data_IF_679203506232
#
_entry.id   IF_679203506232
#
_cell.length_a   1.000
_cell.length_b   1.000
_cell.length_c   1.000
_cell.angle_alpha   90.00
_cell.angle_beta   90.00
_cell.angle_gamma   90.00
#
_symmetry.space_group_name_H-M   'P 1'
#
loop_
_entity.id
_entity.type
_entity.pdbx_description
1 polymer ?
#
# COMPACT_ATOMS: atom_id res chain seq x y z
N UNK A 1 9.91 32.29 -33.71
CA UNK A 1 10.49 32.99 -32.61
C UNK A 1 9.46 32.86 -31.61
N UNK A 2 9.44 32.03 -30.75
CA UNK A 2 10.00 31.78 -28.83
C UNK A 2 8.75 32.59 -28.32
N UNK A 3 8.37 32.04 -27.98
CA UNK A 3 7.73 32.19 -26.20
C UNK A 3 6.27 31.13 -26.53
N UNK A 4 6.07 30.45 -25.86
CA UNK A 4 5.71 29.68 -24.70
C UNK A 4 4.61 30.42 -24.03
N UNK A 5 3.33 29.73 -23.87
CA UNK A 5 2.62 28.29 -23.44
C UNK A 5 2.81 27.85 -22.42
N UNK A 6 2.80 28.95 -21.27
CA UNK A 6 2.27 28.71 -19.95
C UNK A 6 0.99 29.47 -19.08
N UNK A 7 0.33 29.18 -20.01
CA UNK A 7 -1.10 29.28 -18.74
C UNK A 7 -2.58 28.60 -19.15
N UNK A 8 -2.40 27.35 -19.05
CA UNK A 8 -3.84 26.45 -19.09
C UNK A 8 -3.44 25.08 -18.33
N UNK A 9 -2.86 25.65 -17.00
CA UNK A 9 -2.91 24.64 -15.97
C UNK A 9 -3.25 24.67 -14.51
N UNK A 10 -3.88 26.02 -14.01
CA UNK A 10 -5.05 26.50 -13.13
C UNK A 10 -6.21 26.13 -12.65
N UNK A 11 -7.04 25.66 -14.00
CA UNK A 11 -8.27 25.99 -13.58
C UNK A 11 -9.22 24.61 -13.25
N UNK A 12 -8.08 23.49 -12.74
CA UNK A 12 -8.91 21.99 -12.42
C UNK A 12 -8.87 21.68 -11.31
N UNK A 13 -8.35 22.40 -10.09
CA UNK A 13 -8.64 22.25 -8.79
C UNK A 13 -9.54 22.64 -8.02
N UNK A 14 -10.35 23.39 -7.90
CA UNK A 14 -11.58 23.38 -7.48
C UNK A 14 -12.97 22.91 -8.21
N UNK A 15 -13.03 21.92 -7.24
CA UNK A 15 -14.73 20.37 -7.40
C UNK A 15 -14.83 19.77 -6.74
N UNK A 16 -14.19 19.84 -5.19
CA UNK A 16 -14.40 18.87 -3.90
C UNK A 16 -14.90 19.80 -2.32
N UNK A 17 -15.93 20.24 -2.46
CA UNK A 17 -16.60 20.76 -1.82
C UNK A 17 -17.83 20.13 -1.79
N UNK A 18 -17.57 19.59 -0.30
CA UNK A 18 -19.43 19.02 0.04
C UNK A 18 -19.21 17.67 0.71
N UNK A 19 -18.85 17.54 2.00
CA UNK A 19 -19.32 16.29 3.11
C UNK A 19 -18.37 16.07 3.98
N UNK A 20 -17.74 17.26 4.82
CA UNK A 20 -17.46 16.77 6.01
C UNK A 20 -17.95 17.23 7.61
N UNK A 21 -19.22 16.21 7.62
CA UNK A 21 -19.09 16.35 9.09
C UNK A 21 -18.73 15.55 10.14
N UNK A 22 -18.46 15.96 11.41
CA UNK A 22 -18.16 15.70 12.53
C UNK A 22 -17.38 14.17 12.67
N UNK A 23 -16.35 14.50 13.15
CA UNK A 23 -15.70 13.80 14.28
C UNK A 23 -13.89 14.43 14.23
N UNK A 24 -13.48 15.58 13.92
CA UNK A 24 -12.14 16.44 14.50
C UNK A 24 -12.67 16.43 16.37
N UNK A 25 -13.98 16.07 16.86
CA UNK A 25 -14.31 16.91 18.37
C UNK A 25 -12.79 15.75 19.19
N UNK A 26 -12.52 14.91 19.18
CA UNK A 26 -12.51 14.11 20.03
C UNK A 26 -10.46 13.88 20.52
N UNK A 27 -9.62 14.83 19.34
CA UNK A 27 -8.66 15.64 19.58
C UNK A 27 -8.69 16.99 19.67
N UNK A 28 -9.69 17.86 19.40
CA UNK A 28 -9.78 18.79 20.05
C UNK A 28 -10.26 18.87 21.67
N UNK A 29 -10.82 17.54 22.42
CA UNK A 29 -11.24 17.50 23.52
C UNK A 29 -9.71 17.11 24.28
N UNK A 30 -8.36 17.19 23.99
CA UNK A 30 -7.31 17.07 24.75
C UNK A 30 -6.80 18.81 24.82
N UNK A 31 -6.94 19.14 24.04
CA UNK A 31 -6.42 20.52 23.94
C UNK A 31 -7.79 21.67 24.30
N UNK A 32 -9.22 21.10 24.29
CA UNK A 32 -10.27 21.98 24.74
C UNK A 32 -10.18 21.71 26.61
N UNK A 33 -10.05 20.66 27.02
CA UNK A 33 -10.25 20.21 28.36
C UNK A 33 -8.97 21.09 29.24
N UNK A 34 -8.07 21.96 28.59
CA UNK A 34 -6.88 22.33 29.12
C UNK A 34 -7.32 24.31 29.15
N UNK A 35 -8.48 24.35 28.09
CA UNK A 35 -8.93 25.49 28.05
C UNK A 35 -11.05 26.19 27.97
N UNK A 36 -11.44 25.70 28.75
CA UNK A 36 -12.81 25.95 29.27
C UNK A 36 -13.20 26.15 30.82
N UNK A 37 -12.74 27.09 31.76
CA UNK A 37 -13.48 27.39 32.18
C UNK A 37 -14.97 27.33 32.05
N UNK A 38 -15.73 26.45 32.39
CA UNK A 38 -17.06 26.66 33.15
C UNK A 38 -17.19 27.62 34.19
N UNK A 39 -17.84 28.72 34.59
CA UNK A 39 -18.39 29.35 35.56
C UNK A 39 -18.82 28.52 36.73
N UNK A 40 -17.73 28.51 37.62
CA UNK A 40 -17.76 28.65 39.39
C UNK A 40 -16.90 29.55 40.11
N UNK A 41 -17.32 30.48 40.62
CA UNK A 41 -16.66 31.24 41.66
C UNK A 41 -16.27 30.58 42.85
N UNK A 42 -14.79 30.63 42.78
CA UNK A 42 -13.95 30.50 43.96
C UNK A 42 -12.50 30.85 43.52
N UNK A 43 -11.71 32.09 43.79
CA UNK A 43 -10.83 32.00 43.90
C UNK A 43 -9.51 31.30 44.04
N UNK A 44 -8.79 31.16 42.77
CA UNK A 44 -7.43 30.60 43.11
C UNK A 44 -6.45 31.23 42.37
N UNK A 45 -5.21 32.16 42.49
CA UNK A 45 -3.48 32.80 41.97
C UNK A 45 -3.93 32.00 40.81
N UNK A 46 -3.26 32.96 39.60
CA UNK A 46 -3.29 31.97 38.58
C UNK A 46 -1.70 32.63 38.44
N UNK A 47 -0.76 31.29 38.30
CA UNK A 47 0.26 31.20 37.81
C UNK A 47 0.22 31.33 36.24
N UNK A 48 0.79 31.91 35.94
CA UNK A 48 0.96 31.89 34.33
C UNK A 48 1.73 30.70 33.60
N UNK A 49 1.30 29.72 33.22
CA UNK A 49 2.02 28.92 32.23
C UNK A 49 3.35 29.65 31.40
N UNK A 50 4.50 29.50 31.44
CA UNK A 50 5.43 30.29 30.47
C UNK A 50 5.85 28.67 29.11
N UNK A 51 5.96 29.47 28.08
CA UNK A 51 6.86 28.76 27.20
C UNK A 51 7.79 28.65 27.34
N UNK A 52 7.99 27.05 27.91
CA UNK A 52 9.74 26.69 28.46
C UNK A 52 10.69 26.69 26.98
N UNK A 53 11.85 27.29 27.84
CA UNK A 53 13.17 27.62 26.37
C UNK A 53 13.47 26.17 27.35
N UNK A 54 14.09 25.03 26.64
CA UNK A 54 14.59 23.88 26.43
C UNK A 54 15.96 24.08 26.36
N UNK A 55 16.81 24.96 25.87
CA UNK A 55 18.14 25.28 25.66
C UNK A 55 19.27 24.59 26.60
N UNK A 56 19.12 24.22 27.84
CA UNK A 56 19.66 23.37 28.54
C UNK A 56 20.24 21.87 28.19
N UNK A 57 18.98 21.59 27.01
CA UNK A 57 18.95 20.39 26.33
C UNK A 57 19.82 20.21 25.30
N UNK A 58 20.29 21.19 24.68
CA UNK A 58 21.53 21.72 23.98
C UNK A 58 22.44 21.14 24.29
N UNK A 59 23.23 21.56 25.29
CA UNK A 59 24.44 20.90 25.69
C UNK A 59 24.44 19.45 26.35
N UNK A 60 23.29 18.56 26.34
CA UNK A 60 22.85 16.68 25.88
C UNK A 60 23.96 16.66 25.07
N UNK A 61 24.82 15.54 24.73
CA UNK A 61 25.32 15.07 24.25
C UNK A 61 25.21 13.12 24.42
N UNK A 62 24.23 12.71 22.96
CA UNK A 62 24.02 11.57 23.19
C UNK A 62 24.33 10.86 22.15
N UNK A 63 24.45 9.49 21.71
CA UNK A 63 24.95 9.04 20.83
C UNK A 63 24.04 9.15 19.19
N UNK A 64 22.76 9.64 19.64
CA UNK A 64 21.99 9.62 18.19
C UNK A 64 21.73 10.69 18.33
N UNK A 65 23.17 11.96 18.69
CA UNK A 65 22.54 13.23 18.44
C UNK A 65 21.18 14.00 18.22
N UNK A 66 20.15 13.57 19.16
CA UNK A 66 19.12 13.72 19.07
C UNK A 66 18.30 14.65 20.16
N UNK A 67 19.03 14.66 21.23
CA UNK A 67 18.82 15.32 22.15
C UNK A 67 18.80 17.45 22.29
N UNK A 68 18.21 18.53 22.18
CA UNK A 68 18.29 19.42 21.91
C UNK A 68 17.08 20.01 22.50
N UNK A 69 16.95 21.09 22.22
CA UNK A 69 15.96 22.36 22.17
C UNK A 69 15.25 21.97 20.37
N UNK A 70 14.07 21.89 20.15
CA UNK A 70 13.63 22.22 18.85
C UNK A 70 12.70 23.47 18.35
N UNK A 71 12.23 24.20 17.22
CA UNK A 71 11.75 24.68 17.03
C UNK A 71 10.86 23.99 16.18
N UNK A 72 9.18 24.39 16.02
CA UNK A 72 8.04 23.98 15.39
C UNK A 72 7.47 25.37 14.09
N UNK A 73 7.59 24.33 13.15
CA UNK A 73 7.12 24.76 12.04
C UNK A 73 5.38 25.76 12.27
N UNK A 74 4.73 25.07 12.39
CA UNK A 74 3.74 25.11 12.50
C UNK A 74 2.73 25.67 14.01
N UNK A 75 3.67 24.76 15.34
CA UNK A 75 3.20 25.19 16.96
C UNK A 75 3.75 26.54 17.18
N UNK A 76 4.77 26.63 16.14
CA UNK A 76 6.08 27.89 16.34
C UNK A 76 6.28 28.04 18.08
N UNK A 77 5.99 27.09 18.48
CA UNK A 77 6.97 26.72 20.19
C UNK A 77 7.95 26.04 19.76
N UNK A 78 8.81 25.91 20.92
CA UNK A 78 10.26 25.09 21.43
C UNK A 78 9.51 23.80 22.11
N UNK A 79 10.04 22.74 21.41
CA UNK A 79 10.38 21.28 22.20
C UNK A 79 12.07 20.89 22.45
N UNK A 80 11.33 20.34 23.88
CA UNK A 80 12.50 19.39 24.54
C UNK A 80 12.25 18.42 23.94
N UNK A 81 13.67 18.04 23.67
CA UNK A 81 14.16 16.27 23.49
C UNK A 81 15.04 16.07 24.08
N UNK A 82 15.13 14.58 24.62
CA UNK A 82 16.31 13.69 25.11
C UNK A 82 16.54 12.49 25.14
N UNK A 83 17.74 11.83 24.61
CA UNK A 83 17.50 10.66 24.16
C UNK A 83 18.13 9.72 25.55
N UNK A 84 17.59 8.97 25.76
CA UNK A 84 17.76 7.68 27.07
C UNK A 84 18.22 6.51 26.76
N UNK A 85 19.29 5.89 26.69
CA UNK A 85 19.81 5.08 26.66
C UNK A 85 19.51 4.15 27.76
N UNK A 86 19.80 4.68 28.97
CA UNK A 86 19.85 3.37 29.89
C UNK A 86 19.30 4.17 30.65
N UNK A 87 17.98 3.55 31.91
CA UNK A 87 17.56 4.03 32.93
C UNK A 87 17.80 2.81 33.91
N UNK A 88 18.07 3.32 34.79
CA UNK A 88 17.72 2.39 36.06
C UNK A 88 18.95 1.23 36.11
N UNK A 89 19.89 1.49 34.83
CA UNK A 89 20.79 -0.18 34.75
C UNK A 89 20.15 -0.78 33.91
N UNK A 90 19.08 -0.63 32.79
CA UNK A 90 18.49 -1.00 31.95
C UNK A 90 18.37 -0.25 30.11
N UNK A 91 18.86 -0.73 29.58
CA UNK A 91 18.58 -0.20 28.11
C UNK A 91 17.29 0.03 27.60
N UNK A 92 16.66 1.01 27.85
CA UNK A 92 15.36 1.41 27.32
C UNK A 92 15.22 2.26 25.88
N UNK A 93 16.29 2.79 25.59
CA UNK A 93 16.92 3.50 23.80
C UNK A 93 15.37 4.24 23.57
N UNK A 94 14.69 5.33 24.59
CA UNK A 94 13.70 6.43 24.20
C UNK A 94 13.75 7.71 24.04
N UNK A 95 13.31 7.97 23.37
CA UNK A 95 13.08 9.67 23.12
C UNK A 95 12.10 10.54 24.00
N UNK A 96 12.57 11.26 24.97
CA UNK A 96 11.60 11.85 25.91
C UNK A 96 11.51 12.95 25.95
N UNK A 97 10.08 13.47 25.38
CA UNK A 97 9.22 14.82 24.80
C UNK A 97 9.26 15.58 25.42
N UNK A 98 9.23 17.06 25.61
CA UNK A 98 8.15 18.29 26.67
C UNK A 98 8.06 19.27 25.56
N UNK A 99 6.62 19.77 25.63
CA UNK A 99 6.31 21.00 25.23
C UNK A 99 5.88 22.25 26.51
N UNK A 100 6.36 21.52 27.31
CA UNK A 100 6.42 22.43 28.49
C UNK A 100 7.17 21.87 29.53
N UNK A 101 8.37 23.04 30.27
CA UNK A 101 9.22 22.78 31.20
C UNK A 101 8.35 22.35 32.54
N UNK A 102 8.52 20.99 32.51
CA UNK A 102 8.29 20.23 33.62
C UNK A 102 9.34 18.86 34.08
N UNK A 103 9.09 18.22 34.67
CA UNK A 103 10.23 17.60 35.55
C UNK A 103 9.95 16.36 34.97
N UNK A 104 8.82 15.57 34.48
CA UNK A 104 8.67 14.80 33.46
C UNK A 104 8.33 14.70 32.54
N UNK A 105 8.71 14.18 31.44
CA UNK A 105 8.72 13.82 29.70
C UNK A 105 6.81 13.94 29.67
N UNK A 106 6.21 14.61 28.63
CA UNK A 106 5.46 14.03 28.65
C UNK A 106 5.21 13.09 27.80
N UNK A 107 5.92 12.60 27.02
CA UNK A 107 6.05 11.42 25.92
C UNK A 107 7.37 10.72 26.31
N UNK A 108 7.18 9.45 26.56
CA UNK A 108 8.43 8.24 26.82
C UNK A 108 8.36 7.75 24.80
N UNK A 109 9.19 8.08 24.00
CA UNK A 109 8.79 7.03 22.36
C UNK A 109 9.74 6.04 22.43
N UNK A 110 9.27 4.67 22.12
CA UNK A 110 10.28 4.42 22.06
C UNK A 110 10.68 4.29 20.57
N UNK A 111 12.39 3.91 20.63
CA UNK A 111 13.33 3.87 19.54
C UNK A 111 13.12 2.24 18.62
N UNK A 112 13.21 2.51 17.22
CA UNK A 112 12.76 1.36 16.10
C UNK A 112 14.27 1.06 16.08
N UNK A 113 15.47 0.72 17.14
CA UNK A 113 16.44 0.41 16.82
C UNK A 113 16.47 -1.08 15.39
N UNK A 114 15.86 -1.31 14.76
CA UNK A 114 15.69 -2.49 14.07
C UNK A 114 15.88 -1.26 12.53
N UNK A 115 15.47 -0.63 12.43
CA UNK A 115 15.73 0.38 11.69
C UNK A 115 16.94 1.68 11.54
N UNK A 116 17.41 2.27 12.39
CA UNK A 116 18.49 2.23 12.58
C UNK A 116 19.70 1.44 12.16
N UNK A 117 20.06 -0.18 12.86
CA UNK A 117 21.18 -0.94 12.61
C UNK A 117 20.82 -1.34 11.24
N UNK A 118 19.98 -1.00 10.61
CA UNK A 118 19.71 -1.45 8.74
C UNK A 118 20.10 -0.34 7.66
N UNK A 119 19.51 0.60 8.08
CA UNK A 119 19.74 2.26 7.13
C UNK A 119 19.88 3.05 7.84
N UNK A 120 20.77 3.57 9.56
CA UNK A 120 20.85 4.94 10.11
C UNK A 120 19.31 5.58 10.18
N UNK A 121 18.21 4.87 9.93
CA UNK A 121 16.94 5.27 10.24
C UNK A 121 16.89 6.01 11.66
N UNK A 122 16.72 7.03 12.36
CA UNK A 122 16.18 7.19 13.51
C UNK A 122 15.22 7.66 13.56
N UNK A 123 13.75 6.62 14.21
CA UNK A 123 12.64 6.51 14.49
C UNK A 123 12.66 6.06 15.46
N UNK A 124 11.16 7.15 15.81
CA UNK A 124 10.57 6.76 18.15
C UNK A 124 9.26 6.91 17.38
N UNK A 125 8.49 6.11 18.28
CA UNK A 125 7.13 5.75 18.10
C UNK A 125 6.93 5.97 19.56
N UNK A 126 5.19 6.14 19.74
CA UNK A 126 4.27 6.31 21.23
C UNK A 126 2.94 5.63 20.59
N UNK A 127 2.07 4.69 21.43
CA UNK A 127 0.87 4.37 21.38
C UNK A 127 0.28 5.40 22.54
N UNK A 128 -0.42 6.33 22.58
CA UNK A 128 -1.30 6.85 23.79
C UNK A 128 -2.25 5.81 24.10
N UNK A 129 -2.89 5.08 23.33
CA UNK A 129 -4.32 4.37 23.08
C UNK A 129 -3.80 3.09 22.09
N UNK A 130 -5.01 2.18 22.59
CA UNK A 130 -4.67 1.69 21.01
C UNK A 130 -5.29 1.51 19.85
N UNK A 131 -5.92 2.95 20.10
CA UNK A 131 -6.68 3.53 18.46
C UNK A 131 -5.37 3.81 17.50
N UNK A 132 -5.29 3.94 16.31
CA UNK A 132 -5.09 4.24 14.85
C UNK A 132 -4.60 5.87 15.38
N UNK A 133 -5.58 6.67 15.75
CA UNK A 133 -5.47 8.17 16.36
C UNK A 133 -4.48 8.54 17.51
N UNK A 134 -4.24 7.82 18.18
CA UNK A 134 -3.07 7.87 19.53
C UNK A 134 -1.95 7.70 19.02
N UNK A 135 -1.75 6.88 17.66
CA UNK A 135 -0.53 6.76 17.27
C UNK A 135 0.42 8.35 16.98
N UNK A 136 1.74 8.33 17.62
CA UNK A 136 2.49 9.35 17.20
C UNK A 136 3.98 8.90 16.82
N UNK A 137 4.75 8.81 15.94
CA UNK A 137 6.05 8.92 15.25
C UNK A 137 6.63 9.63 14.91
N UNK A 138 8.16 10.19 14.90
CA UNK A 138 8.94 10.98 14.76
C UNK A 138 9.83 10.36 14.00
N UNK A 139 10.74 10.87 12.94
CA UNK A 139 11.28 10.83 12.00
C UNK A 139 12.43 11.62 11.82
N UNK A 140 13.62 11.26 11.80
CA UNK A 140 14.72 12.57 11.74
C UNK A 140 14.75 12.29 10.18
N UNK A 141 14.63 13.59 9.44
CA UNK A 141 14.31 13.17 7.83
C UNK A 141 15.75 14.49 7.64
N UNK A 142 16.77 15.15 8.17
CA UNK A 142 18.12 15.40 8.12
C UNK A 142 18.67 15.53 9.82
N UNK A 143 19.91 15.94 9.56
CA UNK A 143 20.52 15.93 10.71
C UNK A 143 19.83 17.26 11.79
N UNK A 144 19.37 16.88 12.46
CA UNK A 144 18.67 18.02 13.47
C UNK A 144 17.48 18.50 13.15
N UNK A 145 16.86 17.92 12.14
CA UNK A 145 15.23 18.15 11.33
C UNK A 145 14.47 16.77 12.22
N UNK A 146 13.39 17.07 12.45
CA UNK A 146 12.46 15.69 12.58
C UNK A 146 11.00 16.23 11.77
N UNK A 147 10.52 15.09 11.64
CA UNK A 147 9.22 15.00 10.78
C UNK A 147 8.74 14.50 12.10
N UNK A 148 7.27 14.63 12.60
CA UNK A 148 6.57 14.41 13.29
C UNK A 148 5.36 13.83 12.34
N UNK A 149 4.93 12.76 12.70
CA UNK A 149 4.02 11.69 11.80
C UNK A 149 2.42 11.40 12.67
N UNK A 150 1.33 11.56 12.22
CA UNK A 150 0.20 10.91 12.45
C UNK A 150 -0.66 9.60 11.52
N UNK A 151 -1.02 8.16 11.96
CA UNK A 151 -1.77 7.80 11.25
C UNK A 151 -3.08 7.34 11.44
N UNK A 152 -4.14 7.25 10.06
CA UNK A 152 -5.53 7.50 10.50
C UNK A 152 -6.07 5.91 9.95
N UNK A 153 -5.83 5.09 9.90
CA UNK A 153 -6.16 3.82 9.69
C UNK A 153 -5.79 2.27 10.15
N UNK A 154 -4.93 2.08 11.10
CA UNK A 154 -4.68 1.11 11.79
C UNK A 154 -4.35 1.09 13.48
N UNK A 155 -5.41 0.29 14.08
CA UNK A 155 -5.21 0.15 15.61
C UNK A 155 -3.86 -1.34 15.55
N UNK A 156 -3.42 -1.59 16.92
CA UNK A 156 -2.57 -2.25 17.36
C UNK A 156 -2.97 -3.24 18.32
N UNK A 157 -2.57 -4.35 18.74
CA UNK A 157 -2.08 -5.08 19.74
C UNK A 157 -0.99 -5.05 20.69
N UNK A 158 -0.35 -4.64 20.54
CA UNK A 158 0.93 -4.42 21.26
C UNK A 158 1.76 -3.25 21.31
N UNK A 159 1.78 -2.55 23.02
CA UNK A 159 2.59 -1.21 22.42
C UNK A 159 3.74 -1.02 22.51
N UNK A 160 4.19 -1.74 22.02
CA UNK A 160 6.05 -2.35 21.65
C UNK A 160 5.98 -2.11 20.26
N UNK A 161 5.42 -2.35 19.55
CA UNK A 161 4.87 -2.43 18.15
C UNK A 161 4.73 -0.78 17.24
N UNK A 162 5.77 -0.82 16.50
CA UNK A 162 5.67 0.63 15.76
C UNK A 162 4.47 0.13 14.83
N UNK A 163 3.66 1.07 14.15
CA UNK A 163 3.05 0.58 12.79
C UNK A 163 3.50 0.21 11.79
N UNK A 164 2.76 -1.15 11.03
CA UNK A 164 3.51 -1.33 9.85
C UNK A 164 4.08 -0.16 8.50
N UNK A 165 5.32 -0.49 8.30
CA UNK A 165 5.65 0.08 7.40
C UNK A 165 4.42 0.08 5.59
N UNK A 166 3.46 -0.47 5.47
CA UNK A 166 2.25 -0.03 4.64
C UNK A 166 1.12 0.39 5.33
N UNK A 167 1.82 1.45 6.38
CA UNK A 167 0.36 1.87 7.07
C UNK A 167 0.47 3.43 6.40
N UNK A 168 -0.59 4.19 5.75
CA UNK A 168 -0.37 5.73 5.57
C UNK A 168 -0.25 6.53 6.82
N UNK A 169 1.06 7.55 6.87
CA UNK A 169 1.32 8.23 7.55
C UNK A 169 1.47 9.84 6.79
N UNK A 170 1.00 10.78 7.71
CA UNK A 170 1.00 12.30 7.10
C UNK A 170 1.60 13.20 8.32
N UNK A 171 2.52 13.89 7.64
CA UNK A 171 3.58 14.56 8.31
C UNK A 171 2.41 15.59 9.13
N UNK A 172 2.61 15.96 10.01
CA UNK A 172 1.50 16.56 10.80
C UNK A 172 2.67 18.05 11.26
N UNK A 173 3.65 17.94 11.59
CA UNK A 173 4.63 19.26 12.37
C UNK A 173 6.04 18.61 11.61
N UNK A 174 6.73 19.70 11.58
CA UNK A 174 8.33 19.85 11.32
C UNK A 174 8.71 20.67 12.67
N UNK A 175 9.82 19.76 13.04
CA UNK A 175 10.61 20.44 14.21
C UNK A 175 12.01 20.64 14.12
N UNK A 176 12.83 21.52 14.08
CA UNK A 176 14.43 21.53 14.12
C UNK A 176 15.36 22.09 15.27
N UNK A 177 16.63 21.70 14.97
CA UNK A 177 17.28 22.38 16.01
C UNK A 177 17.80 23.99 16.13
N UNK A 178 18.28 23.89 14.46
CA UNK A 178 18.49 25.42 13.88
C UNK A 178 16.99 25.70 13.10
N UNK A 179 16.82 27.07 14.11
CA UNK A 179 15.56 27.78 13.72
C UNK A 179 15.39 28.22 11.71
N UNK A 180 16.50 28.35 11.50
CA UNK A 180 17.17 28.92 10.02
C UNK A 180 16.68 27.02 8.54
N UNK A 181 16.53 26.22 9.09
CA UNK A 181 16.27 24.92 8.33
C UNK A 181 14.71 24.69 8.68
N UNK A 182 13.70 25.33 9.18
CA UNK A 182 12.43 25.76 8.81
C UNK A 182 11.99 26.78 7.69
N UNK A 183 13.24 27.10 7.10
CA UNK A 183 12.87 28.19 5.69
C UNK A 183 12.99 27.15 4.66
N UNK A 184 13.86 25.53 4.96
CA UNK A 184 13.47 24.86 3.24
C UNK A 184 12.45 23.50 4.04
N UNK A 185 12.92 23.61 5.32
CA UNK A 185 11.97 21.90 5.37
C UNK A 185 10.62 22.26 6.30
N UNK A 186 9.65 23.06 4.82
CA UNK A 186 8.08 22.59 5.00
C UNK A 186 7.49 21.10 5.02
N UNK A 187 6.14 20.93 5.41
CA UNK A 187 5.67 19.95 5.85
C UNK A 187 6.07 18.73 3.93
N UNK A 188 5.51 19.36 2.86
CA UNK A 188 5.60 18.83 1.63
C UNK A 188 7.21 18.11 1.77
N UNK A 189 8.02 18.78 2.17
CA UNK A 189 9.71 18.61 1.97
C UNK A 189 9.83 17.55 2.87
N UNK A 190 9.11 17.63 4.11
CA UNK A 190 9.10 16.56 4.96
C UNK A 190 8.73 15.12 4.80
N UNK A 191 7.06 15.47 4.16
CA UNK A 191 6.53 14.35 3.49
C UNK A 191 7.41 13.19 2.52
N UNK A 192 7.46 14.17 1.77
CA UNK A 192 8.53 13.61 0.87
C UNK A 192 9.57 12.37 1.45
N UNK A 193 10.30 13.26 1.82
CA UNK A 193 11.52 12.67 3.18
C UNK A 193 11.08 11.50 3.51
N UNK A 194 9.82 11.21 4.04
CA UNK A 194 9.43 10.60 5.25
C UNK A 194 9.14 9.65 4.39
N UNK A 195 8.42 9.61 3.16
CA UNK A 195 7.86 8.38 2.01
C UNK A 195 9.32 7.42 1.11
N UNK A 196 9.95 8.46 1.42
CA UNK A 196 11.10 7.98 0.50
C UNK A 196 12.34 7.08 1.67
N UNK A 197 12.45 7.52 3.46
CA UNK A 197 12.77 7.02 4.27
C UNK A 197 11.51 5.14 3.97
N UNK A 198 10.40 5.30 4.12
CA UNK A 198 9.22 4.43 4.26
C UNK A 198 9.89 3.28 3.47
N UNK A 199 10.00 3.87 2.01
CA UNK A 199 10.14 2.98 0.57
C UNK A 199 11.43 2.33 0.54
N UNK A 200 12.19 2.62 1.10
CA UNK A 200 13.69 1.89 1.51
C UNK A 200 13.42 0.87 2.31
N UNK A 201 12.81 1.56 3.62
CA UNK A 201 13.27 0.36 4.56
C UNK A 201 11.91 -0.73 3.95
N UNK A 202 10.86 -0.73 2.77
CA UNK A 202 10.04 -1.54 2.69
C UNK A 202 10.46 -2.25 1.81
N UNK A 203 12.00 -1.96 0.82
CA UNK A 203 12.46 -2.55 -0.10
C UNK A 203 13.43 -3.47 0.24
N UNK A 204 13.76 -3.19 1.69
CA UNK A 204 14.51 -3.99 2.76
C UNK A 204 13.59 -5.53 3.06
N UNK A 205 12.50 -5.19 3.68
CA UNK A 205 11.65 -5.83 3.74
C UNK A 205 11.36 -7.13 2.70
N UNK A 206 10.84 -6.29 1.63
CA UNK A 206 10.60 -7.18 0.49
C UNK A 206 11.78 -8.25 -0.02
N UNK A 207 12.92 -7.47 -0.26
CA UNK A 207 14.21 -8.62 -0.32
C UNK A 207 14.56 -9.48 0.80
N UNK A 208 13.88 -9.36 2.22
CA UNK A 208 14.35 -10.43 3.35
C UNK A 208 13.08 -11.64 2.84
N UNK A 209 11.69 -10.67 2.36
CA UNK A 209 10.30 -11.37 1.81
C UNK A 209 10.97 -12.40 0.57
N UNK A 210 11.29 -11.90 -0.30
CA UNK A 210 11.84 -12.55 -1.49
C UNK A 210 12.89 -13.57 -1.29
N UNK A 211 14.15 -13.26 -0.60
CA UNK A 211 14.79 -14.13 0.13
C UNK A 211 14.23 -16.01 0.71
N UNK A 212 13.18 -15.63 1.31
CA UNK A 212 12.10 -16.80 2.05
C UNK A 212 11.69 -17.61 1.12
N UNK A 213 10.70 -16.56 0.08
CA UNK A 213 10.24 -17.01 -0.99
C UNK A 213 11.14 -18.07 -1.67
N UNK A 214 12.27 -17.91 -2.18
CA UNK A 214 12.95 -18.35 -2.80
C UNK A 214 13.46 -19.96 -2.58
N UNK A 215 12.83 -20.14 -1.36
CA UNK A 215 13.32 -21.56 -0.97
C UNK A 215 11.90 -22.36 -1.38
N UNK A 216 10.93 -22.25 -2.00
CA UNK A 216 9.41 -22.77 -2.52
C UNK A 216 9.95 -22.99 -3.85
N UNK A 217 9.84 -23.86 -3.98
CA UNK A 217 10.21 -24.31 -5.65
C UNK A 217 9.16 -23.85 -6.61
N UNK A 218 8.02 -23.57 -6.38
CA UNK A 218 6.84 -22.91 -6.91
C UNK A 218 7.22 -21.05 -7.29
N UNK A 219 8.16 -20.43 -6.37
CA UNK A 219 7.76 -19.36 -6.20
C UNK A 219 9.35 -19.19 -7.07
N UNK A 220 10.58 -20.45 -6.87
CA UNK A 220 11.69 -20.48 -7.54
C UNK A 220 11.81 -20.58 -8.87
N UNK A 221 10.75 -20.77 -9.29
CA UNK A 221 10.64 -21.30 -10.25
C UNK A 221 9.76 -20.37 -11.82
N UNK A 222 8.74 -19.87 -10.64
CA UNK A 222 8.05 -18.88 -11.63
C UNK A 222 7.75 -17.54 -11.40
N UNK A 223 8.98 -16.57 -10.11
CA UNK A 223 8.77 -15.55 -10.37
C UNK A 223 9.11 -14.88 -11.59
N UNK A 224 8.44 -13.83 -12.54
CA UNK A 224 8.35 -12.97 -13.37
C UNK A 224 6.79 -13.46 -14.30
N UNK A 225 6.73 -14.75 -14.04
CA UNK A 225 5.76 -16.12 -14.48
C UNK A 225 4.26 -15.98 -14.14
N UNK A 226 3.11 -16.58 -14.99
CA UNK A 226 1.72 -17.21 -14.75
C UNK A 226 1.95 -18.41 -14.79
N UNK A 227 1.59 -19.61 -13.33
CA UNK A 227 1.37 -20.70 -12.96
C UNK A 227 -0.08 -20.96 -13.81
N UNK A 228 -0.13 -22.33 -14.17
CA UNK A 228 -1.63 -22.44 -14.82
C UNK A 228 -1.76 -23.71 -14.07
N UNK A 229 -3.08 -23.90 -13.50
CA UNK A 229 -3.79 -25.28 -13.14
C UNK A 229 -5.03 -25.76 -13.04
N UNK A 230 -5.62 -27.02 -12.99
CA UNK A 230 -6.85 -27.71 -13.12
C UNK A 230 -8.01 -26.94 -12.41
N UNK A 231 -7.29 -26.33 -11.34
CA UNK A 231 -8.28 -26.01 -10.43
C UNK A 231 -7.61 -24.46 -9.47
N UNK A 232 -8.48 -23.94 -8.85
CA UNK A 232 -7.94 -23.07 -7.78
C UNK A 232 -7.90 -23.59 -6.68
N UNK A 233 -7.84 -25.18 -5.89
CA UNK A 233 -7.35 -25.83 -4.92
C UNK A 233 -5.98 -26.18 -5.31
N UNK A 234 -5.61 -26.21 -6.31
CA UNK A 234 -4.14 -26.46 -6.45
C UNK A 234 -2.94 -25.60 -6.60
N UNK A 235 -3.70 -24.20 -6.69
CA UNK A 235 -2.85 -22.80 -6.54
C UNK A 235 -3.39 -22.23 -5.05
N UNK A 236 -3.95 -23.05 -4.10
CA UNK A 236 -4.03 -22.41 -2.85
C UNK A 236 -2.89 -22.81 -1.88
N UNK A 237 -2.26 -21.44 -0.82
CA UNK A 237 -0.87 -21.90 0.00
C UNK A 237 -2.04 -22.08 1.03
N UNK A 238 -1.98 -23.59 1.48
CA UNK A 238 -2.23 -23.73 3.11
C UNK A 238 -1.54 -22.90 4.28
N UNK A 239 -0.83 -22.11 4.21
CA UNK A 239 -0.11 -21.32 5.10
C UNK A 239 -0.07 -19.63 4.50
N UNK A 240 -0.48 -18.62 5.59
CA UNK A 240 -0.05 -17.46 5.17
C UNK A 240 1.34 -17.10 4.23
N UNK A 241 1.56 -16.58 3.45
CA UNK A 241 2.96 -16.12 2.58
C UNK A 241 3.74 -17.43 2.72
N UNK A 242 3.38 -18.20 2.19
CA UNK A 242 4.26 -19.64 1.91
C UNK A 242 3.48 -20.30 0.74
N UNK A 243 4.31 -20.47 -0.65
CA UNK A 243 3.63 -21.11 -1.46
C UNK A 243 4.08 -21.85 -2.09
N UNK A 244 3.54 -22.72 -0.72
CA UNK A 244 3.56 -24.18 -0.63
C UNK A 244 2.72 -25.35 -1.94
N UNK A 245 2.53 -24.40 -2.99
CA UNK A 245 1.89 -25.41 -3.72
C UNK A 245 2.93 -26.14 -4.66
N UNK A 246 2.27 -27.53 -5.10
CA UNK A 246 3.35 -28.58 -5.23
C UNK A 246 3.51 -27.97 -7.06
N UNK A 247 4.77 -27.64 -8.03
CA UNK A 247 4.97 -27.44 -9.36
C UNK A 247 4.22 -28.16 -10.45
N UNK A 248 4.73 -30.11 -9.85
CA UNK A 248 3.71 -30.93 -10.65
C UNK A 248 2.21 -30.88 -10.87
N UNK A 249 1.62 -29.93 -9.96
CA UNK A 249 0.22 -29.90 -10.42
C UNK A 249 -0.13 -28.76 -11.25
N UNK A 250 1.16 -27.75 -11.85
CA UNK A 250 0.70 -27.01 -12.80
C UNK A 250 1.33 -27.37 -14.59
N UNK A 251 -0.35 -26.93 -14.96
CA UNK A 251 -0.35 -27.27 -16.17
C UNK A 251 0.22 -26.56 -17.25
N UNK A 252 0.57 -27.21 -18.51
CA UNK A 252 0.68 -26.34 -19.64
C UNK A 252 -0.13 -26.64 -20.88
N UNK A 253 -0.85 -27.72 -20.74
CA UNK A 253 -2.48 -27.89 -21.88
C UNK A 253 -3.31 -28.20 -20.92
N UNK A 254 -4.57 -27.57 -21.54
CA UNK A 254 -5.78 -28.79 -21.66
C UNK A 254 -6.68 -27.98 -22.17
N UNK A 255 -8.12 -28.48 -22.38
CA UNK A 255 -9.16 -28.65 -23.05
C UNK A 255 -9.78 -27.45 -23.49
N UNK A 256 -9.73 -26.55 -23.98
CA UNK A 256 -11.28 -25.03 -24.20
C UNK A 256 -12.53 -25.74 -23.63
N UNK A 257 -12.80 -24.70 -22.81
CA UNK A 257 -14.26 -24.90 -22.32
C UNK A 257 -13.55 -25.81 -20.39
N UNK A 258 -12.44 -25.97 -20.04
CA UNK A 258 -12.39 -26.56 -19.08
C UNK A 258 -11.84 -25.63 -18.27
N UNK A 259 -11.89 -25.86 -16.74
CA UNK A 259 -11.48 -25.06 -15.41
C UNK A 259 -10.22 -24.61 -16.23
N UNK A 260 -9.51 -23.60 -15.75
CA UNK A 260 -7.93 -23.17 -15.58
C UNK A 260 -8.35 -22.22 -14.82
N UNK A 261 -6.90 -22.15 -13.95
CA UNK A 261 -6.74 -20.95 -13.06
C UNK A 261 -5.20 -20.59 -12.98
N UNK A 262 -5.44 -19.35 -12.46
CA UNK A 262 -3.91 -19.15 -13.12
C UNK A 262 -3.53 -18.57 -11.63
N UNK A 263 -2.02 -18.43 -11.17
CA UNK A 263 -1.42 -17.74 -10.08
C UNK A 263 -0.03 -17.18 -10.52
N UNK A 264 -0.17 -15.69 -11.36
CA UNK A 264 1.06 -14.95 -11.22
C UNK A 264 1.88 -14.80 -10.16
N UNK A 265 3.35 -14.69 -10.33
CA UNK A 265 4.54 -14.79 -9.66
C UNK A 265 5.32 -13.70 -9.87
N UNK A 266 5.57 -12.85 -9.18
CA UNK A 266 6.42 -11.50 -9.42
C UNK A 266 7.32 -11.55 -9.04
N UNK A 267 8.66 -10.76 -9.44
CA UNK A 267 9.97 -10.83 -9.25
C UNK A 267 10.17 -9.16 -7.62
N UNK A 268 8.76 -8.67 -7.70
CA UNK A 268 8.97 -7.90 -6.82
C UNK A 268 7.53 -7.21 -6.68
N UNK A 269 7.32 -6.51 -5.51
CA UNK A 269 5.51 -6.26 -5.79
C UNK A 269 5.71 -5.26 -6.51
N UNK A 270 4.45 -4.87 -7.04
CA UNK A 270 4.24 -3.72 -7.91
C UNK A 270 4.36 -2.16 -6.50
N UNK A 271 4.20 -2.12 -5.97
CA UNK A 271 4.59 -0.69 -4.97
C UNK A 271 5.77 -0.30 -5.09
N UNK A 272 6.60 -1.70 -5.38
CA UNK A 272 7.92 -1.36 -4.92
C UNK A 272 8.38 -0.78 -6.66
N UNK A 273 8.21 -1.94 -7.42
CA UNK A 273 8.43 -1.99 -9.13
C UNK A 273 8.08 -0.70 -9.55
N UNK A 274 6.83 -0.44 -9.76
CA UNK A 274 5.73 0.72 -10.09
C UNK A 274 4.99 1.63 -8.97
N UNK A 275 5.81 2.53 -8.51
CA UNK A 275 5.14 3.04 -7.38
C UNK A 275 3.81 3.99 -8.14
N UNK A 276 2.02 3.48 -7.47
CA UNK A 276 1.00 4.72 -7.99
C UNK A 276 0.72 3.67 -9.33
N UNK A 277 0.99 2.62 -9.23
CA UNK A 277 0.08 1.44 -10.41
C UNK A 277 -0.57 0.54 -9.68
N UNK A 278 -1.58 -0.04 -10.52
CA UNK A 278 -2.65 -1.23 -10.26
C UNK A 278 -2.37 -2.40 -11.31
N UNK A 279 -2.84 -3.57 -11.02
CA UNK A 279 -2.41 -4.52 -11.94
C UNK A 279 -3.44 -4.14 -13.02
N UNK A 280 -3.46 -4.91 -14.51
CA UNK A 280 -4.41 -4.87 -15.31
C UNK A 280 -3.58 -6.26 -15.83
N UNK A 281 -4.80 -7.41 -16.32
CA UNK A 281 -4.62 -8.41 -16.94
C UNK A 281 -4.71 -8.69 -18.67
N UNK A 282 -4.42 -9.15 -19.27
CA UNK A 282 -4.67 -8.88 -20.74
C UNK A 282 -4.62 -10.37 -20.91
N UNK A 283 -5.15 -11.04 -22.09
CA UNK A 283 -5.64 -12.56 -22.49
C UNK A 283 -5.16 -12.02 -24.51
N UNK A 284 -4.85 -12.87 -24.87
CA UNK A 284 -4.44 -13.07 -26.19
C UNK A 284 -4.31 -14.99 -26.35
N UNK A 285 -5.52 -14.39 -28.18
CA UNK A 285 -5.58 -16.24 -28.40
C UNK A 285 -5.94 -16.30 -29.77
N UNK A 286 -5.66 -16.45 -30.54
CA UNK A 286 -6.32 -16.54 -31.87
C UNK A 286 -6.21 -15.40 -32.87
N UNK A 287 -5.37 -14.47 -33.07
CA UNK A 287 -5.30 -13.15 -33.12
C UNK A 287 -5.96 -12.15 -32.49
N UNK A 288 -6.54 -12.56 -31.54
CA UNK A 288 -7.45 -11.52 -30.68
C UNK A 288 -6.95 -11.04 -29.35
N UNK A 289 -7.30 -9.69 -28.73
CA UNK A 289 -6.31 -9.47 -27.39
C UNK A 289 -7.36 -9.18 -26.78
N UNK A 290 -7.61 -9.34 -25.56
CA UNK A 290 -8.78 -8.41 -24.46
C UNK A 290 -7.63 -8.03 -22.96
N UNK A 291 -8.07 -6.91 -22.81
CA UNK A 291 -7.78 -6.44 -21.69
C UNK A 291 -9.14 -5.99 -20.52
N UNK A 292 -8.87 -6.23 -19.28
CA UNK A 292 -9.28 -5.87 -17.89
C UNK A 292 -9.64 -4.59 -18.24
N UNK A 293 -8.54 -3.47 -18.08
CA UNK A 293 -8.90 -1.89 -17.70
C UNK A 293 -9.43 -1.67 -19.35
N UNK A 294 -9.35 -1.85 -20.17
CA UNK A 294 -9.73 -1.12 -21.71
C UNK A 294 -11.12 -2.05 -21.64
N UNK A 295 -11.61 -3.06 -20.89
CA UNK A 295 -12.85 -3.36 -21.16
C UNK A 295 -13.93 -2.92 -20.12
N UNK A 296 -13.25 -1.98 -18.69
CA UNK A 296 -13.78 -1.60 -18.01
C UNK A 296 -14.18 -0.42 -18.32
N UNK A 297 -13.90 0.52 -19.53
CA UNK A 297 -13.93 1.90 -19.95
C UNK A 297 -15.47 1.50 -20.69
N UNK A 298 -15.61 0.71 -21.55
CA UNK A 298 -16.39 0.45 -22.89
C UNK A 298 -18.38 0.76 -21.85
N UNK A 299 -17.94 -0.11 -20.51
CA UNK A 299 -19.65 -0.13 -20.64
C UNK A 299 -19.89 0.17 -18.56
N UNK A 300 -21.31 0.69 -18.18
CA UNK A 300 -20.72 0.59 -16.93
C UNK A 300 -20.98 -0.88 -16.63
N UNK A 301 -21.85 -1.85 -16.87
CA UNK A 301 -21.67 -3.62 -16.60
C UNK A 301 -20.28 -3.85 -16.38
N UNK A 302 -19.12 -3.76 -17.41
CA UNK A 302 -17.48 -4.07 -17.27
C UNK A 302 -17.39 -3.06 -16.27
N UNK A 303 -17.41 -1.81 -15.68
CA UNK A 303 -17.24 -1.22 -14.76
C UNK A 303 -17.02 -2.14 -13.35
N UNK A 304 -18.32 -2.64 -13.41
CA UNK A 304 -19.04 -2.85 -11.64
C UNK A 304 -18.28 -4.17 -11.61
N UNK A 305 -18.30 -5.35 -12.35
CA UNK A 305 -17.68 -6.89 -12.72
C UNK A 305 -16.30 -6.40 -12.43
N UNK A 306 -15.02 -5.82 -13.14
CA UNK A 306 -14.01 -5.63 -13.66
C UNK A 306 -13.27 -4.72 -12.39
N UNK A 307 -13.23 -5.04 -11.01
CA UNK A 307 -13.02 -4.28 -10.02
C UNK A 307 -11.38 -3.72 -10.11
N UNK A 308 -10.89 -2.75 -10.21
CA UNK A 308 -9.68 -2.37 -10.41
C UNK A 308 -8.41 -3.29 -9.34
N UNK A 309 -7.70 -3.82 -9.78
CA UNK A 309 -7.19 -4.58 -9.14
C UNK A 309 -5.85 -4.07 -8.14
N UNK A 310 -6.00 -3.14 -6.99
CA UNK A 310 -4.93 -2.05 -6.28
C UNK A 310 -4.80 -3.14 -5.25
N UNK A 311 -5.49 -3.94 -4.71
CA UNK A 311 -5.19 -5.02 -3.15
C UNK A 311 -4.13 -5.27 -3.12
N UNK A 312 -3.49 -6.05 -4.24
CA UNK A 312 -2.29 -6.98 -4.04
C UNK A 312 -1.00 -6.25 -4.43
N UNK A 313 -1.22 -4.92 -4.37
CA UNK A 313 0.17 -4.27 -4.90
C UNK A 313 1.49 -4.23 -4.16
N UNK A 314 1.25 -5.08 -2.81
CA UNK A 314 2.36 -5.48 -2.17
C UNK A 314 2.72 -6.61 -1.90
N UNK A 315 1.94 -7.74 -2.71
CA UNK A 315 2.26 -9.36 -2.72
C UNK A 315 2.85 -9.46 -3.52
N UNK A 316 3.91 -10.58 -3.62
CA UNK A 316 4.73 -11.19 -4.40
C UNK A 316 4.19 -12.56 -5.58
N UNK A 317 3.08 -12.42 -5.08
CA UNK A 317 1.98 -13.32 -6.06
C UNK A 317 0.56 -13.05 -5.51
N UNK A 318 -0.35 -13.34 -6.48
CA UNK A 318 -1.78 -13.02 -5.74
C UNK A 318 -2.73 -14.33 -6.61
N UNK A 319 -3.39 -15.00 -5.60
CA UNK A 319 -4.78 -15.69 -6.00
C UNK A 319 -5.29 -14.98 -7.06
N UNK A 320 -5.59 -15.02 -8.28
CA UNK A 320 -7.00 -14.96 -9.17
C UNK A 320 -7.68 -15.71 -9.34
N UNK A 321 -8.82 -15.44 -8.89
CA UNK A 321 -9.69 -16.08 -9.07
C UNK A 321 -9.88 -16.60 -10.36
N UNK A 322 -10.65 -17.98 -10.92
CA UNK A 322 -10.95 -18.67 -12.06
C UNK A 322 -10.82 -17.66 -13.32
N UNK A 323 -10.11 -18.16 -14.37
CA UNK A 323 -10.34 -17.53 -15.99
C UNK A 323 -11.29 -18.38 -16.40
N UNK A 324 -11.78 -19.76 -15.78
CA UNK A 324 -12.69 -20.13 -16.35
C UNK A 324 -13.93 -20.68 -15.40
N UNK A 325 -15.28 -20.75 -16.43
CA UNK A 325 -16.07 -20.95 -15.38
C UNK A 325 -16.60 -22.30 -14.67
N UNK A 326 -16.79 -22.08 -13.12
CA UNK A 326 -17.28 -23.04 -12.99
C UNK A 326 -18.92 -23.74 -13.19
N UNK A 327 -18.99 -24.83 -13.31
CA UNK A 327 -20.39 -25.18 -13.53
C UNK A 327 -21.64 -25.09 -12.45
N UNK A 328 -20.64 -24.58 -11.37
CA UNK A 328 -22.02 -24.52 -10.07
C UNK A 328 -21.88 -22.73 -9.62
N UNK A 329 -21.03 -22.34 -10.11
CA UNK A 329 -20.97 -20.88 -9.18
C UNK A 329 -20.76 -19.47 -10.17
N UNK A 330 -20.80 -19.69 -11.65
CA UNK A 330 -20.29 -18.95 -13.06
C UNK A 330 -19.11 -17.64 -12.66
N UNK A 331 -17.97 -17.54 -12.34
CA UNK A 331 -16.91 -17.04 -12.14
C UNK A 331 -15.79 -17.31 -13.06
N UNK A 332 -16.09 -16.37 -14.59
CA UNK A 332 -14.73 -16.39 -15.31
C UNK A 332 -14.76 -14.75 -15.39
N UNK A 333 -13.15 -14.66 -15.58
CA UNK A 333 -12.99 -12.88 -15.89
C UNK A 333 -14.04 -12.59 -17.35
N UNK A 334 -14.25 -11.07 -17.39
CA UNK A 334 -15.16 -11.02 -18.55
C UNK A 334 -14.14 -10.77 -19.80
N UNK A 335 -12.83 -10.18 -19.25
CA UNK A 335 -11.88 -9.86 -20.44
C UNK A 335 -12.02 -11.33 -21.13
N UNK A 336 -11.58 -12.37 -20.56
CA UNK A 336 -11.54 -13.67 -21.27
C UNK A 336 -12.57 -13.74 -21.92
N UNK A 337 -13.55 -14.09 -21.27
CA UNK A 337 -14.92 -14.33 -21.94
C UNK A 337 -15.57 -13.08 -22.79
N UNK A 338 -14.79 -12.32 -23.19
CA UNK A 338 -14.95 -11.41 -24.50
C UNK A 338 -13.44 -11.24 -25.14
N UNK A 339 -12.66 -12.38 -24.89
CA UNK A 339 -11.81 -12.78 -26.26
C UNK A 339 -12.47 -14.16 -26.49
N UNK A 340 -12.93 -15.13 -26.01
CA UNK A 340 -13.61 -16.12 -26.69
C UNK A 340 -14.82 -15.51 -27.14
N UNK A 341 -15.23 -14.89 -27.00
CA UNK A 341 -17.11 -14.31 -28.13
C UNK A 341 -15.84 -13.54 -29.74
N UNK A 342 -14.90 -12.94 -29.37
CA UNK A 342 -13.80 -12.44 -30.14
C UNK A 342 -13.62 -13.07 -31.11
N UNK A 343 -12.92 -14.54 -30.62
CA UNK A 343 -12.28 -15.30 -31.52
C UNK A 343 -13.48 -16.56 -32.09
N UNK A 344 -14.36 -16.92 -31.56
CA UNK A 344 -14.93 -17.88 -31.74
C UNK A 344 -15.20 -18.14 -33.26
N UNK A 345 -15.28 -17.62 -34.28
CA UNK A 345 -15.00 -17.88 -35.72
C UNK A 345 -14.30 -18.51 -36.00
N UNK A 346 -13.26 -18.26 -35.15
CA UNK A 346 -11.96 -18.59 -35.51
C UNK A 346 -11.33 -20.03 -35.00
N UNK A 347 -12.18 -20.45 -34.04
CA UNK A 347 -12.09 -21.70 -33.33
C UNK A 347 -12.65 -23.15 -34.11
N UNK A 348 -11.45 -23.63 -34.01
CA UNK A 348 -11.87 -25.37 -34.97
C UNK A 348 -11.78 -26.16 -34.13
N UNK A 349 -12.38 -27.45 -33.99
CA UNK A 349 -12.45 -28.88 -33.46
C UNK A 349 -11.12 -29.39 -34.31
N UNK A 350 -10.01 -30.19 -33.19
CA UNK A 350 -8.80 -30.21 -33.33
C UNK A 350 -7.72 -29.37 -33.57
N UNK A 351 -8.29 -28.76 -33.36
CA UNK A 351 -6.72 -27.74 -33.30
C UNK A 351 -6.55 -26.96 -31.68
N UNK A 352 -5.34 -26.50 -31.83
CA UNK A 352 -4.68 -26.03 -30.02
C UNK A 352 -4.37 -24.68 -30.19
N UNK A 353 -4.57 -23.99 -29.88
CA UNK A 353 -4.65 -22.72 -29.57
C UNK A 353 -3.41 -21.80 -27.89
N UNK A 354 -2.84 -21.36 -28.22
CA UNK A 354 -1.60 -20.59 -27.62
C UNK A 354 -2.50 -19.00 -26.78
N UNK A 355 -3.17 -19.90 -25.39
CA UNK A 355 -3.63 -18.80 -24.49
C UNK A 355 -2.69 -18.10 -23.87
N UNK A 356 -2.14 -16.86 -24.01
CA UNK A 356 -1.58 -15.61 -23.46
C UNK A 356 -1.58 -14.96 -22.43
N UNK A 357 -1.18 -15.27 -21.19
CA UNK A 357 -2.03 -13.88 -20.19
C UNK A 357 -0.54 -13.28 -19.87
N UNK A 358 -0.51 -12.40 -19.60
CA UNK A 358 0.20 -11.07 -19.52
C UNK A 358 -0.40 -10.39 -18.02
N UNK A 359 0.41 -10.35 -16.87
CA UNK A 359 -0.02 -9.11 -15.97
C UNK A 359 0.45 -7.74 -16.13
N UNK A 360 0.27 -6.69 -16.37
CA UNK A 360 0.67 -5.26 -16.22
C UNK A 360 0.81 -4.71 -15.29
N UNK A 361 1.83 -3.83 -14.82
CA UNK A 361 1.81 -2.74 -14.28
C UNK A 361 0.98 -1.36 -14.92
N UNK A 362 -0.18 -0.86 -14.68
CA UNK A 362 -0.95 -0.34 -15.21
C UNK A 362 -0.87 1.32 -14.41
N UNK A 363 -0.56 2.40 -14.92
CA UNK A 363 -1.10 3.71 -14.38
C UNK A 363 -1.37 4.88 -15.81
N UNK A 364 -1.70 6.06 -15.45
CA UNK A 364 -2.15 6.63 -16.50
C UNK A 364 -2.93 6.11 -17.66
N UNK A 365 -3.86 5.21 -17.28
CA UNK A 365 -4.36 4.81 -18.92
C UNK A 365 -3.79 3.93 -19.30
N UNK A 366 -2.19 3.63 -19.49
CA UNK A 366 -1.45 2.61 -20.22
C UNK A 366 -0.90 1.67 -19.31
N UNK A 367 -0.91 0.60 -20.16
CA UNK A 367 0.34 -1.25 -19.58
C UNK A 367 1.64 -0.33 -19.75
N UNK A 368 2.31 -0.28 -18.50
CA UNK A 368 3.66 0.26 -18.53
C UNK A 368 4.52 -1.04 -18.39
N UNK A 369 4.60 -2.10 -17.87
CA UNK A 369 5.19 -2.99 -18.09
C UNK A 369 4.94 -4.65 -17.61
N UNK A 370 5.13 -5.42 -18.30
CA UNK A 370 5.03 -6.88 -18.17
C UNK A 370 5.27 -6.97 -16.58
N UNK A 371 4.68 -7.53 -15.82
CA UNK A 371 5.10 -8.07 -14.42
C UNK A 371 5.14 -9.64 -14.06
N UNK A 372 3.99 -10.15 -15.11
CA UNK A 372 4.18 -11.65 -15.22
C UNK A 372 3.79 -12.27 -16.43
N UNK A 373 4.15 -13.15 -17.23
CA UNK A 373 3.78 -13.52 -18.09
C UNK A 373 3.78 -15.06 -18.05
N UNK A 374 2.71 -15.62 -18.58
CA UNK A 374 2.54 -17.04 -19.18
C UNK A 374 1.58 -17.77 -20.05
N UNK A 375 1.39 -18.56 -21.04
CA UNK A 375 1.47 -19.33 -22.14
C UNK A 375 0.39 -20.46 -21.02
N UNK A 376 -0.46 -21.38 -22.03
CA UNK A 376 -1.25 -22.39 -21.76
C UNK A 376 -1.70 -22.80 -22.98
N UNK A 377 -1.39 -24.02 -23.70
CA UNK A 377 -1.94 -24.51 -24.94
C UNK A 377 -3.74 -25.10 -24.15
N UNK A 378 -4.68 -24.31 -25.10
CA UNK A 378 -5.78 -24.71 -24.92
C UNK A 378 -6.78 -25.65 -26.76
N UNK A 379 -6.71 -26.93 -25.61
CA UNK A 379 -7.37 -27.62 -27.52
C UNK A 379 -8.98 -27.54 -27.33
N UNK A 380 -8.71 -27.41 -28.53
CA UNK A 380 -10.70 -27.66 -28.81
C UNK A 380 -11.15 -28.54 -29.31
N UNK A 381 -11.88 -29.23 -28.38
CA UNK A 381 -12.21 -30.53 -28.72
C UNK A 381 -14.32 -30.95 -29.14
N UNK A 382 -14.53 -31.86 -29.19
CA UNK A 382 -16.48 -31.95 -29.37
C UNK A 382 -16.89 -31.60 -28.46
N UNK A 383 -16.74 -31.42 -27.35
CA UNK A 383 -17.23 -31.07 -26.13
C UNK A 383 -16.88 -29.50 -25.68
N UNK A 384 -16.11 -28.68 -26.63
CA UNK A 384 -15.72 -27.21 -26.30
C UNK A 384 -16.94 -26.51 -27.12
N UNK A 385 -17.48 -27.23 -27.88
CA UNK A 385 -18.39 -26.28 -28.56
C UNK A 385 -20.00 -25.96 -27.72
N UNK A 386 -19.94 -26.98 -27.24
CA UNK A 386 -21.02 -27.24 -26.35
C UNK A 386 -21.17 -26.50 -24.92
N UNK A 387 -19.65 -26.31 -24.58
CA UNK A 387 -19.27 -25.69 -23.80
C UNK A 387 -19.33 -23.82 -23.44
N UNK A 388 -19.00 -23.72 -24.73
CA UNK A 388 -18.62 -22.45 -25.75
C UNK A 388 -20.02 -21.58 -25.98
N UNK A 389 -20.72 -22.43 -25.97
CA UNK A 389 -21.64 -21.77 -27.27
C UNK A 389 -23.31 -22.88 -27.16
N UNK A 390 -23.40 -23.22 -26.14
CA UNK A 390 -24.72 -23.66 -25.77
C UNK A 390 -25.84 -22.48 -25.49
N UNK A 391 -26.97 -22.59 -25.85
CA UNK A 391 -27.90 -21.67 -26.10
C UNK A 391 -28.37 -21.09 -24.47
N UNK A 392 -27.89 -21.63 -23.70
CA UNK A 392 -28.99 -21.85 -22.27
C UNK A 392 -27.26 -21.46 -21.14
N UNK A 393 -26.56 -22.27 -21.60
CA UNK A 393 -25.10 -21.80 -20.28
C UNK A 393 -24.02 -22.02 -21.12
N UNK A 394 -23.91 -21.74 -22.38
CA UNK A 394 -22.22 -21.19 -23.24
C UNK A 394 -21.80 -20.33 -23.07
N UNK A 395 -20.67 -20.31 -22.58
CA UNK A 395 -20.03 -19.08 -21.77
C UNK A 395 -19.93 -17.65 -22.56
N UNK A 396 -19.90 -18.12 -24.07
CA UNK A 396 -20.37 -16.88 -24.56
C UNK A 396 -21.79 -16.55 -24.84
N UNK A 397 -22.58 -16.88 -24.53
CA UNK A 397 -23.93 -17.05 -24.96
C UNK A 397 -24.08 -16.13 -23.07
N UNK A 398 -23.81 -16.89 -22.09
CA UNK A 398 -24.01 -15.83 -20.91
C UNK A 398 -23.28 -14.55 -20.85
N UNK A 399 -22.42 -14.38 -21.42
CA UNK A 399 -21.67 -13.37 -21.52
C UNK A 399 -22.36 -11.75 -22.80
N UNK A 400 -23.48 -12.24 -23.74
CA UNK A 400 -24.13 -11.81 -24.66
C UNK A 400 -25.56 -11.31 -23.64
N UNK A 401 -25.84 -12.23 -22.78
CA UNK A 401 -27.35 -12.26 -22.55
C UNK A 401 -26.61 -11.11 -21.52
N UNK A 402 -25.99 -11.08 -20.91
CA UNK A 402 -25.36 -10.03 -19.89
C UNK A 402 -25.34 -9.02 -20.00
N UNK A 403 -24.96 -9.07 -21.65
CA UNK A 403 -24.37 -7.43 -22.16
C UNK A 403 -25.75 -6.68 -23.19
N UNK A 404 -26.72 -7.52 -23.56
CA UNK A 404 -28.07 -7.13 -24.21
C UNK A 404 -29.27 -6.71 -22.83
N UNK A 405 -29.31 -7.17 -21.65
CA UNK A 405 -30.12 -6.45 -20.37
C UNK A 405 -29.85 -4.94 -20.42
#
# INVERSE_FOLDING_TARGET
MRKQVILTCVLSAMMFLGGTTETNAQFKSLIKKVTSKKKSKRGSKSSGASSGTFGYLNSVNDELGMSGEYHGLKDKKAFGFKFVKEDQGKVVNQLHYWERKQENPQLKMNFKESYFRKKQVKMFFVWMSSSAKSYIEVFEVAPGVIAQTQQTDRSINSYDESVPLDSKRTVIEVMAKNKADLDTWDIETAQAKVDMIISDLNSLKMAKTKKKLMRFDSYKNYHGKVAFAKGTNYLRSSRSNQPVEKVANFITKQELGSTVAFKPYFDQPLSVSHPGSWFNITYEMAGKKTGREELRKTSTKFAKNIPQLDKYKNDFYFFYPKVTVNRSNNIADYAFLELLRQAQDDLKEGQTYDLKVTVWAYKDGQNIDPVATGTIQLEYTANTEKLLLDPVKGWITVLEDYLDE
#
